data_IF_245988706384
#
_entry.id   IF_245988706384
#
_cell.length_a   1.000
_cell.length_b   1.000
_cell.length_c   1.000
_cell.angle_alpha   90.00
_cell.angle_beta   90.00
_cell.angle_gamma   90.00
#
_symmetry.space_group_name_H-M   'P 1'
#
loop_
_entity.id
_entity.type
_entity.pdbx_description
1 polymer ?
#
# COMPACT_ATOMS: atom_id res chain seq x y z
N UNK A 1 16.64 -16.59 4.63
CA UNK A 1 15.63 -15.41 5.66
C UNK A 1 15.22 -13.78 5.17
N UNK A 2 14.56 -13.69 5.56
CA UNK A 2 14.54 -11.71 5.28
C UNK A 2 14.88 -11.42 6.20
N UNK A 3 15.99 -10.25 6.23
CA UNK A 3 16.72 -9.24 6.68
C UNK A 3 15.70 -8.57 7.50
N UNK A 4 16.70 -8.36 9.13
CA UNK A 4 15.75 -7.85 9.89
C UNK A 4 14.57 -6.73 10.11
N UNK A 5 14.34 -5.96 8.71
CA UNK A 5 13.42 -5.15 8.63
C UNK A 5 12.63 -4.99 7.13
N UNK A 6 12.52 -6.28 6.43
CA UNK A 6 11.94 -6.60 4.94
C UNK A 6 10.79 -7.92 4.94
N UNK A 7 9.93 -7.80 6.26
CA UNK A 7 8.99 -8.45 5.96
C UNK A 7 7.84 -8.39 5.15
N UNK A 8 6.57 -8.79 5.51
CA UNK A 8 5.03 -8.68 4.97
C UNK A 8 4.98 -7.29 5.94
N UNK A 9 4.43 -6.09 5.20
CA UNK A 9 4.47 -4.77 6.52
C UNK A 9 2.74 -4.60 5.48
N UNK A 10 2.17 -5.13 4.48
CA UNK A 10 0.92 -4.84 3.97
C UNK A 10 0.52 -6.04 3.96
N UNK A 11 -0.93 -6.22 4.06
CA UNK A 11 -2.07 -7.60 3.89
C UNK A 11 -3.35 -7.24 3.37
N UNK A 12 -4.37 -7.26 1.99
CA UNK A 12 -5.08 -7.52 1.90
C UNK A 12 -5.64 -8.70 1.43
N UNK A 13 -7.02 -8.93 1.60
CA UNK A 13 -7.93 -9.87 1.03
C UNK A 13 -8.66 -9.58 -0.25
N UNK A 14 -8.53 -10.04 -1.20
CA UNK A 14 -9.88 -9.57 -2.35
C UNK A 14 -10.81 -10.77 -2.25
N UNK A 15 -11.68 -10.16 -3.16
CA UNK A 15 -13.12 -10.39 -2.85
C UNK A 15 -13.70 -11.43 -3.52
N UNK A 16 -12.61 -12.09 -4.72
CA UNK A 16 -12.30 -13.26 -4.56
C UNK A 16 -11.79 -14.53 -3.60
N UNK A 17 -11.56 -14.08 -2.39
CA UNK A 17 -11.28 -14.86 -1.46
C UNK A 17 -9.31 -15.03 -1.67
N UNK A 18 -8.74 -14.68 -2.58
CA UNK A 18 -7.34 -14.61 -2.53
C UNK A 18 -6.66 -13.44 -1.57
N UNK A 19 -5.57 -13.81 -1.41
CA UNK A 19 -5.04 -12.57 -0.46
C UNK A 19 -3.17 -12.23 -1.14
N UNK A 20 -3.18 -10.88 -1.01
CA UNK A 20 -2.37 -9.96 -1.18
C UNK A 20 -1.01 -9.45 -0.40
N UNK A 21 -0.26 -10.09 -0.15
CA UNK A 21 1.10 -9.95 1.30
C UNK A 21 2.11 -9.00 0.05
N UNK A 22 2.19 -7.69 0.51
CA UNK A 22 3.27 -6.28 0.08
C UNK A 22 4.49 -6.60 1.45
N UNK A 23 5.53 -6.75 0.71
CA UNK A 23 6.92 -6.61 1.54
C UNK A 23 6.98 -5.28 1.89
N UNK A 24 8.03 -5.02 2.62
CA UNK A 24 8.45 -3.87 3.11
C UNK A 24 9.72 -3.15 1.61
N UNK A 25 10.55 -4.23 2.07
CA UNK A 25 11.87 -3.98 0.68
C UNK A 25 12.83 -5.11 0.89
N UNK A 26 12.22 -6.93 0.78
CA UNK A 26 11.90 -8.00 0.09
C UNK A 26 12.52 -7.55 -1.23
N UNK A 27 14.02 -7.97 -1.98
CA UNK A 27 14.01 -8.23 -3.10
C UNK A 27 12.68 -9.57 -3.98
N UNK A 28 12.46 -9.38 -4.53
CA UNK A 28 11.87 -10.64 -5.63
C UNK A 28 12.44 -11.30 -6.32
N UNK A 29 12.45 -12.32 -6.18
CA UNK A 29 13.12 -13.53 -6.49
C UNK A 29 13.32 -13.28 -8.29
N UNK A 30 12.39 -13.86 -9.09
CA UNK A 30 12.63 -13.43 -10.17
C UNK A 30 13.04 -12.00 -11.13
N UNK A 31 13.45 -11.29 -10.66
CA UNK A 31 13.73 -10.29 -11.22
C UNK A 31 14.79 -9.87 -11.93
N UNK A 32 15.15 -10.26 -13.33
CA UNK A 32 16.05 -9.72 -13.65
C UNK A 32 16.35 -8.45 -14.03
N UNK A 33 17.25 -7.70 -13.09
CA UNK A 33 17.88 -6.56 -13.76
C UNK A 33 16.74 -5.11 -12.91
N UNK A 34 16.03 -5.36 -11.83
CA UNK A 34 15.26 -4.26 -11.16
C UNK A 34 15.02 -5.06 -9.86
N UNK A 35 15.58 -4.21 -8.76
CA UNK A 35 15.61 -3.96 -7.28
C UNK A 35 13.76 -4.07 -6.91
N UNK A 36 13.14 -5.05 -7.55
CA UNK A 36 11.49 -4.78 -7.22
C UNK A 36 11.29 -5.85 -5.97
N UNK A 37 10.32 -5.24 -5.21
CA UNK A 37 9.64 -5.41 -3.89
C UNK A 37 8.91 -7.09 -4.54
N UNK A 38 9.25 -8.22 -3.56
CA UNK A 38 8.21 -8.90 -3.16
C UNK A 38 6.93 -8.71 -3.03
N UNK A 39 6.06 -9.75 -3.45
CA UNK A 39 4.41 -9.64 -3.03
C UNK A 39 4.46 -10.62 -3.10
N UNK A 40 3.66 -11.46 -2.70
CA UNK A 40 3.07 -12.79 -2.76
C UNK A 40 1.12 -12.74 -2.55
N UNK A 41 0.99 -13.84 -3.53
CA UNK A 41 -0.88 -13.46 -3.86
C UNK A 41 -0.80 -15.32 -3.13
N UNK A 42 -1.75 -15.33 -2.35
CA UNK A 42 -2.09 -16.52 -2.15
C UNK A 42 -3.59 -17.16 -2.85
N UNK A 43 -3.46 -17.99 -3.03
CA UNK A 43 -5.14 -18.78 -3.71
C UNK A 43 -4.88 -20.16 -2.88
N UNK A 44 -6.25 -20.51 -2.16
CA UNK A 44 -6.75 -21.32 -1.34
C UNK A 44 -6.31 -23.04 -2.05
N UNK A 45 -5.87 -23.35 -3.10
CA UNK A 45 -5.89 -24.47 -3.69
C UNK A 45 -4.39 -24.49 -4.33
N UNK A 46 -3.85 -23.26 -4.35
CA UNK A 46 -2.97 -23.40 -5.35
C UNK A 46 -1.22 -22.96 -4.19
N UNK A 47 -1.71 -22.50 -2.66
CA UNK A 47 -0.92 -22.10 -2.54
C UNK A 47 -0.19 -20.89 -2.64
N UNK A 48 0.89 -20.05 -2.04
CA UNK A 48 1.93 -19.06 -2.18
C UNK A 48 2.25 -18.86 -3.84
N UNK A 49 1.91 -17.81 -4.56
CA UNK A 49 3.11 -17.27 -5.92
C UNK A 49 3.43 -15.95 -5.56
N UNK A 50 4.67 -16.19 -5.84
CA UNK A 50 5.57 -14.82 -6.21
C UNK A 50 5.07 -13.95 -7.19
N UNK A 51 4.84 -12.55 -7.17
CA UNK A 51 4.54 -10.92 -7.74
C UNK A 51 5.59 -10.11 -7.45
N UNK A 52 5.56 -9.31 -7.99
CA UNK A 52 6.74 -8.20 -7.80
C UNK A 52 5.93 -6.85 -7.99
N UNK A 53 6.49 -5.81 -6.98
CA UNK A 53 6.10 -4.69 -6.63
C UNK A 53 7.11 -3.68 -7.57
N UNK A 54 6.70 -2.68 -8.11
CA UNK A 54 8.39 -1.90 -8.99
C UNK A 54 7.78 -0.79 -7.95
N UNK A 55 9.37 -0.49 -7.17
CA UNK A 55 9.56 0.72 -6.39
C UNK A 55 9.54 2.20 -7.36
N UNK A 56 8.90 3.36 -6.52
CA UNK A 56 8.61 3.92 -7.22
C UNK A 56 8.82 5.65 -6.43
N UNK A 57 10.71 6.13 -6.42
CA UNK A 57 11.10 6.92 -5.03
C UNK A 57 11.39 6.16 -4.23
N UNK A 58 11.89 7.03 -2.86
CA UNK A 58 11.92 6.05 -2.00
C UNK A 58 10.69 5.56 -0.67
N UNK A 59 9.67 5.77 -1.35
CA UNK A 59 8.31 4.91 -0.60
C UNK A 59 8.22 3.57 -0.90
N UNK A 60 8.22 2.97 0.22
CA UNK A 60 7.69 1.22 1.25
C UNK A 60 6.47 1.34 1.41
N UNK A 61 5.70 0.32 1.14
CA UNK A 61 4.56 -0.79 1.61
C UNK A 61 4.67 -0.61 3.02
N UNK A 62 3.18 -0.07 3.41
CA UNK A 62 2.94 -0.04 5.28
C UNK A 62 1.67 -0.40 5.14
N UNK A 63 0.79 -0.46 4.26
CA UNK A 63 -0.44 -0.80 4.55
C UNK A 63 -1.59 -0.79 2.92
N UNK A 64 -2.35 -1.45 2.78
CA UNK A 64 -3.29 -1.86 1.61
C UNK A 64 -4.80 -2.21 1.93
N UNK A 65 -5.54 -1.82 1.59
CA UNK A 65 -7.17 -2.21 0.95
C UNK A 65 -7.98 -2.36 -0.36
N UNK A 66 -8.87 -3.23 -0.22
CA UNK A 66 -9.69 -3.53 -1.25
C UNK A 66 -10.53 -2.05 -1.75
N UNK A 67 -10.98 -1.60 -2.61
CA UNK A 67 -11.94 -0.77 -3.33
C UNK A 67 -12.73 -1.80 -3.83
N UNK A 68 -13.98 -1.04 -4.05
CA UNK A 68 -15.03 -1.56 -4.51
C UNK A 68 -15.09 -1.71 -6.04
N UNK A 69 -14.43 -1.41 -6.67
CA UNK A 69 -14.01 -1.79 -8.14
C UNK A 69 -12.93 -3.01 -7.80
N UNK A 70 -12.46 -3.12 -6.85
CA UNK A 70 -11.66 -4.80 -7.21
C UNK A 70 -10.25 -3.96 -6.99
N UNK A 71 -9.80 -3.16 -7.21
CA UNK A 71 -8.43 -2.47 -7.52
C UNK A 71 -7.91 -2.63 -5.80
N UNK A 72 -6.36 -2.43 -5.68
CA UNK A 72 -5.96 -2.32 -4.18
C UNK A 72 -5.30 -0.87 -4.21
N UNK A 73 -5.90 -0.02 -2.80
CA UNK A 73 -5.20 1.07 -2.43
C UNK A 73 -4.21 0.69 -2.16
N UNK A 74 -2.70 0.77 -1.90
CA UNK A 74 -1.43 0.77 -1.35
C UNK A 74 -1.14 1.74 -0.97
N UNK A 75 -0.82 2.47 0.63
CA UNK A 75 -0.17 2.93 1.73
C UNK A 75 1.23 2.71 1.23
N UNK A 76 1.89 3.73 0.91
CA UNK A 76 3.20 3.89 1.33
C UNK A 76 3.77 4.94 1.90
N UNK A 77 4.82 4.91 2.44
CA UNK A 77 5.52 5.91 3.41
C UNK A 77 6.84 5.59 2.80
N UNK A 78 7.65 7.27 2.99
CA UNK A 78 9.04 7.43 3.30
C UNK A 78 9.17 8.36 4.19
N UNK A 79 10.63 7.96 5.05
CA UNK A 79 11.02 8.91 5.85
C UNK A 79 12.79 9.46 5.23
N UNK A 80 12.83 11.07 4.84
CA UNK A 80 13.86 11.07 5.02
C UNK A 80 14.55 12.66 5.67
N UNK A 81 15.86 12.95 5.67
CA UNK A 81 16.60 14.21 7.19
C UNK A 81 15.87 15.29 6.77
N UNK A 82 15.92 15.73 5.24
CA UNK A 82 15.29 17.06 4.86
C UNK A 82 13.94 16.80 4.85
N UNK A 83 13.34 16.08 4.77
CA UNK A 83 11.91 15.87 3.56
C UNK A 83 10.94 15.37 4.59
N UNK A 84 11.45 15.06 5.82
CA UNK A 84 10.18 14.05 6.80
C UNK A 84 9.92 13.25 6.20
N UNK A 85 8.73 12.60 7.34
CA UNK A 85 7.59 12.23 6.66
C UNK A 85 6.96 12.02 5.42
N UNK A 86 6.71 11.21 4.65
CA UNK A 86 5.86 11.81 3.62
C UNK A 86 5.16 9.96 3.12
N UNK A 87 3.63 10.41 2.96
CA UNK A 87 3.21 9.54 2.55
C UNK A 87 2.27 9.38 1.50
N UNK A 88 1.94 8.46 0.25
CA UNK A 88 1.33 7.69 -0.65
C UNK A 88 0.46 7.03 -0.94
N UNK A 89 -0.98 7.42 -1.61
CA UNK A 89 -1.79 6.63 -2.10
C UNK A 89 -1.26 5.89 -3.79
N UNK A 90 -1.17 4.66 -3.58
CA UNK A 90 -1.03 4.02 -4.94
C UNK A 90 -2.20 2.70 -5.66
N UNK A 91 -2.56 3.69 -6.55
CA UNK A 91 -4.06 2.46 -7.61
C UNK A 91 -2.97 1.07 -7.55
N UNK A 92 -3.53 0.27 -7.39
CA UNK A 92 -3.05 -1.24 -8.25
C UNK A 92 -3.98 -1.90 -8.70
N UNK A 93 -3.89 -2.12 -10.12
CA UNK A 93 -5.28 -2.08 -10.88
C UNK A 93 -5.45 -3.80 -10.42
N UNK A 94 -6.66 -3.79 -10.50
CA UNK A 94 -7.14 -5.54 -10.09
C UNK A 94 -6.71 -6.58 -11.19
N UNK A 95 -6.76 -6.34 -12.54
CA UNK A 95 -6.03 -6.90 -13.94
C UNK A 95 -4.84 -7.71 -13.38
N UNK A 96 -3.82 -6.97 -12.37
CA UNK A 96 -2.70 -7.34 -12.22
C UNK A 96 -2.38 -8.26 -11.35
N UNK A 97 -3.34 -8.65 -10.70
CA UNK A 97 -3.02 -9.90 -9.49
C UNK A 97 -3.01 -11.25 -9.96
N UNK A 98 -2.02 -11.68 -10.63
CA UNK A 98 -1.80 -12.75 -11.01
C UNK A 98 -0.33 -13.12 -10.84
N UNK A 99 -0.19 -14.91 -10.53
CA UNK A 99 1.31 -14.87 -10.52
C UNK A 99 2.70 -14.39 -11.36
N UNK A 100 3.46 -14.21 -10.92
CA UNK A 100 4.76 -13.46 -11.96
C UNK A 100 4.59 -11.78 -12.35
N UNK A 101 3.56 -11.67 -12.16
CA UNK A 101 3.21 -10.28 -12.78
C UNK A 101 4.10 -9.47 -11.46
N UNK A 102 4.58 -7.86 -12.53
CA UNK A 102 5.12 -7.19 -12.01
C UNK A 102 3.95 -5.61 -11.67
N UNK A 103 3.37 -5.79 -10.55
CA UNK A 103 2.53 -4.80 -10.24
C UNK A 103 3.07 -3.15 -10.15
N UNK A 104 2.62 -2.49 -11.30
CA UNK A 104 2.68 -1.35 -11.20
C UNK A 104 1.30 -0.57 -11.03
N UNK A 105 1.36 1.02 -10.29
CA UNK A 105 -0.12 1.51 -9.98
C UNK A 105 0.44 3.24 -10.44
N UNK A 106 -0.87 3.87 -10.46
CA UNK A 106 -1.14 5.18 -10.19
C UNK A 106 -0.77 5.50 -9.72
N UNK A 107 -0.44 6.85 -9.08
CA UNK A 107 -0.16 7.22 -7.32
C UNK A 107 -1.47 8.52 -7.70
N UNK A 108 -2.16 8.43 -7.32
CA UNK A 108 -3.44 9.20 -6.68
C UNK A 108 -3.42 9.81 -5.94
N UNK A 109 -2.63 9.80 -4.86
CA UNK A 109 -2.30 10.96 -3.54
C UNK A 109 -1.35 10.85 -2.78
N UNK A 110 -0.24 12.30 -2.92
CA UNK A 110 0.86 12.44 -1.82
C UNK A 110 0.32 13.34 -0.53
N UNK A 111 1.05 13.01 0.58
CA UNK A 111 0.64 13.83 1.77
C UNK A 111 2.26 13.88 2.42
N UNK A 112 2.34 15.46 2.73
CA UNK A 112 3.62 15.33 2.90
C UNK A 112 3.33 17.00 3.33
N UNK A 113 4.64 17.25 4.44
CA UNK A 113 4.49 18.75 4.64
C UNK A 113 4.70 19.90 3.64
N UNK A 114 3.47 20.66 3.95
CA UNK A 114 2.90 21.34 5.29
C UNK A 114 1.87 20.93 5.82
N UNK A 115 1.39 19.58 4.93
CA UNK A 115 -0.18 18.97 5.20
C UNK A 115 0.06 18.38 6.21
N UNK A 116 -1.38 17.88 7.10
CA UNK A 116 -1.06 16.65 7.67
C UNK A 116 -0.62 15.26 7.61
N UNK A 117 0.65 14.91 7.93
CA UNK A 117 1.04 13.86 7.82
C UNK A 117 1.98 13.17 8.68
N UNK A 118 1.61 11.70 9.40
CA UNK A 118 2.71 10.92 10.52
C UNK A 118 2.76 9.37 10.06
N UNK A 119 3.40 8.67 10.32
CA UNK A 119 3.91 7.44 10.40
C UNK A 119 2.38 6.43 10.08
N UNK A 120 1.70 6.55 8.90
CA UNK A 120 0.70 5.90 8.55
C UNK A 120 1.10 4.66 7.94
N UNK A 121 0.53 3.48 8.68
CA UNK A 121 0.71 2.18 8.75
C UNK A 121 -0.54 1.30 8.69
N UNK A 122 -1.99 2.03 9.00
CA UNK A 122 -3.17 1.70 8.74
C UNK A 122 -3.98 2.12 7.40
N UNK A 123 -4.36 1.26 6.59
CA UNK A 123 -5.51 1.99 5.87
C UNK A 123 -6.68 1.47 5.62
N UNK A 124 -7.25 1.29 5.58
CA UNK A 124 -9.20 0.81 6.11
C UNK A 124 -9.97 1.74 4.40
N UNK A 125 -10.78 0.95 4.06
CA UNK A 125 -11.65 1.16 3.01
C UNK A 125 -13.24 0.91 3.04
N UNK A 126 -14.25 1.42 3.32
CA UNK A 126 -15.60 1.28 3.35
C UNK A 126 -16.60 2.17 2.61
N UNK A 127 -17.77 1.66 1.84
CA UNK A 127 -18.80 2.52 1.30
C UNK A 127 -19.74 2.89 2.82
N UNK A 128 -20.31 4.23 2.74
CA UNK A 128 -20.90 5.07 3.21
C UNK A 128 -22.62 4.56 2.66
N UNK A 129 -23.64 4.33 3.40
CA UNK A 129 -24.98 3.99 3.23
C UNK A 129 -25.49 5.15 1.92
N UNK A 130 -24.76 6.37 1.54
CA UNK A 130 -24.73 7.02 0.78
C UNK A 130 -24.05 6.75 -0.91
N UNK A 131 -23.45 5.90 -0.85
CA UNK A 131 -22.10 5.14 -1.29
C UNK A 131 -20.97 6.11 -1.95
N UNK A 132 -20.75 6.55 -0.74
CA UNK A 132 -19.25 7.56 -0.36
C UNK A 132 -17.79 6.37 -0.29
N UNK A 133 -17.09 6.79 -0.71
CA UNK A 133 -15.83 5.72 -0.90
C UNK A 133 -15.12 6.59 0.15
N UNK A 134 -14.65 5.84 0.72
CA UNK A 134 -13.83 6.32 2.70
C UNK A 134 -12.54 5.91 3.01
N UNK A 135 -11.67 6.75 2.82
CA UNK A 135 -9.94 6.00 3.06
C UNK A 135 -10.09 6.33 4.41
N UNK A 136 -10.01 5.53 5.40
CA UNK A 136 -9.30 5.74 6.89
C UNK A 136 -7.71 5.29 6.63
N UNK A 137 -6.76 6.32 7.42
CA UNK A 137 -5.52 6.01 7.19
C UNK A 137 -5.45 6.31 9.08
N UNK A 138 -4.62 5.41 9.82
CA UNK A 138 -4.07 5.23 10.77
C UNK A 138 -2.46 5.21 10.76
N UNK A 139 -2.08 5.78 12.22
CA UNK A 139 -1.02 6.16 12.20
C UNK A 139 -0.86 5.36 13.55
N UNK A 140 0.94 4.67 13.28
CA UNK A 140 1.55 4.21 14.65
C UNK A 140 1.72 5.03 15.65
N UNK A 141 2.15 4.52 16.37
CA UNK A 141 2.16 5.23 17.93
C UNK A 141 3.88 5.44 18.52
N UNK A 142 4.75 4.69 17.79
CA UNK A 142 6.18 4.78 17.83
C UNK A 142 6.73 4.57 18.80
N UNK A 143 6.07 5.35 19.89
CA UNK A 143 7.08 5.77 21.16
C UNK A 143 7.55 7.20 21.54
N UNK A 144 7.53 7.57 20.72
CA UNK A 144 7.86 9.08 20.28
C UNK A 144 7.57 10.10 20.36
N UNK A 145 8.45 11.23 21.45
CA UNK A 145 7.44 12.43 21.82
C UNK A 145 6.98 13.19 20.86
N UNK A 146 7.62 13.03 19.66
CA UNK A 146 7.36 14.02 18.56
C UNK A 146 6.62 13.75 17.31
N UNK A 147 5.60 12.77 17.59
CA UNK A 147 4.97 11.67 16.53
C UNK A 147 3.54 11.64 17.42
N UNK A 148 2.31 12.34 16.35
CA UNK A 148 1.13 12.31 16.76
C UNK A 148 0.45 11.19 16.83
N UNK A 149 -0.69 10.51 17.38
CA UNK A 149 -1.63 9.64 17.11
C UNK A 149 -2.70 9.66 16.12
N UNK A 150 -2.26 9.38 14.77
CA UNK A 150 -3.74 10.18 13.84
C UNK A 150 -5.03 9.10 13.08
N UNK A 151 -6.14 9.53 13.70
CA UNK A 151 -7.06 8.96 12.60
C UNK A 151 -7.43 9.86 11.76
N UNK A 152 -7.43 9.93 10.11
CA UNK A 152 -7.69 10.66 9.02
C UNK A 152 -8.35 9.94 8.11
N UNK A 153 -9.95 10.76 7.71
CA UNK A 153 -10.08 10.36 7.01
C UNK A 153 -10.28 10.53 5.56
N UNK A 154 -10.14 10.43 4.35
CA UNK A 154 -10.63 10.80 3.39
C UNK A 154 -11.76 10.36 2.19
N UNK A 155 -12.35 11.21 1.65
CA UNK A 155 -13.77 10.87 0.65
C UNK A 155 -12.86 10.23 -1.19
N UNK A 156 -12.63 9.07 -1.45
CA UNK A 156 -12.15 8.66 -2.89
C UNK A 156 -12.82 9.41 -3.96
N UNK A 157 -12.70 10.60 -4.21
CA UNK A 157 -13.69 10.51 -5.65
C UNK A 157 -13.48 9.68 -7.04
N UNK A 158 -14.11 9.84 -8.17
CA UNK A 158 -13.41 9.43 -9.78
C UNK A 158 -13.13 10.52 -9.76
N UNK A 159 -11.93 10.42 -10.95
CA UNK A 159 -11.54 11.87 -11.20
C UNK A 159 -12.68 12.48 -12.17
N UNK A 160 -12.68 13.49 -11.90
CA UNK A 160 -13.76 14.61 -13.03
C UNK A 160 -12.99 14.63 -14.19
N UNK A 161 -14.17 14.14 -15.01
CA UNK A 161 -14.34 14.22 -16.75
C UNK A 161 -14.19 15.36 -16.81
N UNK A 162 -13.32 16.31 -16.79
CA UNK A 162 -13.21 17.39 -17.18
C UNK A 162 -12.34 17.99 -18.73
#
# INVERSE_FOLDING_TARGET
AAALNSGVEALVALADGRLLAFTESQAASAANGTENYAVYLWEQRKGWAELALKPVGLFRPTGAALLPDGNVLLLERRFTLLGGVGIRLRLIPAAAFRPGAVLTGAEIAELRLPLTVDNFEGLAVHQTAEGATRLTLLSDDNFNALQRTLIVQFELHSPSSD
#
